data_IF_770121888697
#
_entry.id   IF_770121888697
#
_cell.length_a   1.000
_cell.length_b   1.000
_cell.length_c   1.000
_cell.angle_alpha   90.00
_cell.angle_beta   90.00
_cell.angle_gamma   90.00
#
_symmetry.space_group_name_H-M   'P 1'
#
loop_
_entity.id
_entity.type
_entity.pdbx_description
1 polymer ?
#
# COMPACT_ATOMS: atom_id res chain seq x y z
N UNK A 1 -15.18 17.44 2.19
CA UNK A 1 -15.53 15.81 2.30
C UNK A 1 -14.81 14.57 2.06
N UNK A 2 -13.60 14.34 2.50
CA UNK A 2 -12.94 12.91 1.64
C UNK A 2 -13.83 11.99 1.51
N UNK A 3 -14.03 11.61 0.31
CA UNK A 3 -14.87 10.08 -0.44
C UNK A 3 -14.14 8.22 0.67
N UNK A 4 -15.26 8.31 0.61
CA UNK A 4 -15.03 6.92 1.13
C UNK A 4 -13.89 5.89 0.74
N UNK A 5 -13.39 6.42 -0.10
CA UNK A 5 -11.94 5.35 -0.61
C UNK A 5 -10.72 5.89 -0.01
N UNK A 6 -10.61 7.22 -0.36
CA UNK A 6 -9.53 8.10 0.63
C UNK A 6 -9.20 7.68 1.87
N UNK A 7 -10.80 7.66 2.66
CA UNK A 7 -10.45 7.13 4.11
C UNK A 7 -9.75 5.75 3.99
N UNK A 8 -10.69 5.03 3.47
CA UNK A 8 -10.07 3.60 3.46
C UNK A 8 -8.20 3.44 3.04
N UNK A 9 -7.93 4.28 2.08
CA UNK A 9 -6.75 4.13 1.61
C UNK A 9 -5.89 5.00 2.89
N UNK A 10 -6.07 5.80 3.83
CA UNK A 10 -5.69 6.73 4.82
C UNK A 10 -5.49 6.12 5.77
N UNK A 11 -6.67 4.97 6.09
CA UNK A 11 -6.94 4.05 7.53
C UNK A 11 -5.33 2.86 7.00
N UNK A 12 -5.59 2.00 5.90
CA UNK A 12 -4.55 1.21 5.29
C UNK A 12 -2.65 1.74 5.69
N UNK A 13 -2.90 3.05 4.94
CA UNK A 13 -1.96 3.31 4.92
C UNK A 13 -0.83 3.75 6.71
N UNK A 14 -1.82 4.53 7.59
CA UNK A 14 -1.57 4.28 9.39
C UNK A 14 -1.21 2.96 9.26
N UNK A 15 -1.77 1.61 8.95
CA UNK A 15 -1.36 0.56 9.89
C UNK A 15 -0.39 0.01 9.44
N UNK A 16 0.70 0.34 8.29
CA UNK A 16 1.72 0.22 7.61
C UNK A 16 2.91 0.36 8.51
N UNK A 17 2.79 1.01 9.86
CA UNK A 17 3.26 1.09 10.96
C UNK A 17 2.94 0.67 12.33
N UNK A 18 1.80 -0.36 11.84
CA UNK A 18 1.67 -1.07 13.46
C UNK A 18 2.47 -2.00 13.62
N UNK A 19 2.76 -2.43 14.67
CA UNK A 19 3.91 -3.27 15.74
C UNK A 19 3.65 -4.63 14.95
N UNK A 20 2.47 -5.00 14.76
CA UNK A 20 2.67 -6.32 14.36
C UNK A 20 2.90 -6.64 13.16
N UNK A 21 3.52 -7.51 12.40
CA UNK A 21 3.49 -7.78 11.34
C UNK A 21 2.45 -8.17 10.16
N UNK A 22 1.22 -8.92 10.95
CA UNK A 22 0.40 -9.59 10.76
C UNK A 22 -0.48 -8.19 9.91
N UNK A 23 -0.25 -6.97 10.67
CA UNK A 23 -1.72 -5.78 10.36
C UNK A 23 -0.77 -5.82 9.17
N UNK A 24 -0.03 -5.18 9.25
CA UNK A 24 0.86 -4.56 8.12
C UNK A 24 0.90 -5.21 6.84
N UNK A 25 1.12 -6.63 7.11
CA UNK A 25 0.67 -7.45 6.04
C UNK A 25 -0.93 -7.35 5.09
N UNK A 26 -1.96 -7.32 6.19
CA UNK A 26 -3.22 -7.67 5.75
C UNK A 26 -3.42 -6.13 4.77
N UNK A 27 -3.08 -4.63 5.79
CA UNK A 27 -3.25 -3.34 5.51
C UNK A 27 -1.98 -3.36 4.02
N UNK A 28 -1.14 -3.80 3.88
CA UNK A 28 -0.05 -3.88 2.36
C UNK A 28 -1.44 -4.56 1.04
N UNK A 29 -2.11 -5.77 1.69
CA UNK A 29 -3.01 -6.70 0.80
C UNK A 29 -4.02 -5.88 0.32
N UNK A 30 -4.49 -5.01 1.11
CA UNK A 30 -5.78 -4.11 0.70
C UNK A 30 -5.25 -3.15 -0.17
N UNK A 31 -4.50 -2.40 0.34
CA UNK A 31 -4.07 -1.47 -0.36
C UNK A 31 -3.55 -1.78 -1.94
N UNK A 32 -2.95 -2.81 -2.20
CA UNK A 32 -2.56 -3.39 -3.56
C UNK A 32 -4.13 -3.76 -4.01
N UNK A 33 -5.20 -4.23 -3.48
CA UNK A 33 -6.05 -4.90 -4.24
C UNK A 33 -7.39 -3.36 -4.55
N UNK A 34 -6.45 -2.60 -3.89
CA UNK A 34 -7.41 -0.94 -4.80
C UNK A 34 -7.01 -0.68 -5.65
N UNK A 35 -5.33 -1.27 -6.20
CA UNK A 35 -5.26 -1.13 -7.07
C UNK A 35 -4.28 0.66 -7.75
N UNK A 36 -5.18 1.20 -8.58
CA UNK A 36 -4.37 2.40 -9.28
C UNK A 36 -5.15 3.81 -8.31
N UNK A 37 -6.43 3.13 -7.26
CA UNK A 37 -7.14 4.20 -6.56
C UNK A 37 -5.98 4.20 -5.24
N UNK A 38 -4.62 3.54 -4.80
CA UNK A 38 -3.79 3.44 -3.97
C UNK A 38 -2.59 3.89 -4.57
N UNK A 39 -2.99 5.08 -5.67
CA UNK A 39 -1.50 5.91 -5.92
C UNK A 39 -0.81 6.39 -4.59
N UNK A 40 -1.95 6.93 -3.99
CA UNK A 40 -1.10 8.04 -2.69
C UNK A 40 -0.57 6.99 -2.18
N UNK A 41 -0.83 5.95 -1.26
CA UNK A 41 0.15 4.79 -0.88
C UNK A 41 1.34 4.54 -1.00
N UNK A 42 1.98 5.06 -2.46
CA UNK A 42 3.11 4.48 -3.11
C UNK A 42 4.30 4.79 -2.11
N UNK A 43 4.45 6.28 -1.70
CA UNK A 43 5.29 6.74 -0.79
C UNK A 43 5.55 5.60 1.09
N UNK A 44 4.01 5.61 1.35
CA UNK A 44 4.05 4.86 2.58
C UNK A 44 4.84 3.29 2.74
N UNK A 45 4.48 2.91 1.47
CA UNK A 45 4.78 1.44 1.24
C UNK A 45 6.37 0.99 0.64
N UNK A 46 6.95 2.49 0.13
CA UNK A 46 8.29 2.49 0.21
C UNK A 46 9.11 2.76 1.60
N UNK A 47 7.96 3.60 2.41
CA UNK A 47 8.72 3.23 3.72
C UNK A 47 9.26 2.13 4.56
N UNK A 48 7.34 1.71 4.17
CA UNK A 48 7.34 0.13 4.79
C UNK A 48 8.46 -0.80 4.61
N UNK A 49 8.76 -0.86 2.99
CA UNK A 49 9.69 -1.45 3.09
C UNK A 49 11.40 -1.06 3.34
N UNK A 50 11.56 -0.27 3.58
CA UNK A 50 12.51 0.26 4.03
C UNK A 50 12.93 0.06 5.52
N UNK A 51 12.00 0.46 6.18
CA UNK A 51 11.77 0.13 7.65
C UNK A 51 11.82 -1.18 8.08
N UNK A 52 10.96 -1.70 7.49
CA UNK A 52 10.23 -3.05 8.38
C UNK A 52 11.81 -3.62 8.37
N UNK A 53 11.92 -5.00 9.61
CA UNK A 53 12.71 -6.10 9.67
C UNK A 53 12.51 -7.07 9.02
N UNK A 54 10.99 -7.58 8.91
CA UNK A 54 11.00 -8.82 8.70
C UNK A 54 10.58 -8.75 6.63
N UNK A 55 11.48 -9.69 6.48
CA UNK A 55 11.32 -9.93 5.15
C UNK A 55 10.37 -10.24 4.02
N UNK A 56 8.85 -10.85 4.63
CA UNK A 56 8.08 -11.23 4.61
C UNK A 56 7.14 -9.70 4.06
N UNK A 57 7.67 -8.80 5.61
CA UNK A 57 6.92 -7.73 4.79
C UNK A 57 7.27 -6.53 4.24
N UNK A 58 8.67 -6.90 4.09
CA UNK A 58 9.43 -5.96 2.71
C UNK A 58 8.52 -6.55 1.33
N UNK A 59 8.78 -7.85 1.30
CA UNK A 59 8.52 -8.42 -0.06
C UNK A 59 7.61 -7.87 -0.50
N UNK A 60 6.01 -8.17 0.51
CA UNK A 60 4.81 -7.67 0.12
C UNK A 60 4.80 -6.07 0.16
N UNK A 61 5.30 -5.21 0.44
CA UNK A 61 5.47 -3.59 0.19
C UNK A 61 5.84 -3.78 -1.29
N UNK A 62 6.90 -4.04 -1.51
CA UNK A 62 7.89 -4.17 -2.63
C UNK A 62 7.11 -4.64 -3.75
N UNK A 63 5.86 -5.76 -3.91
CA UNK A 63 5.35 -6.42 -4.86
C UNK A 63 3.95 -5.33 -4.95
N UNK A 64 3.08 -4.99 -3.79
CA UNK A 64 2.25 -3.85 -3.64
C UNK A 64 2.73 -2.50 -4.30
N UNK A 65 3.95 -2.29 -3.79
CA UNK A 65 4.32 -0.97 -4.71
C UNK A 65 3.88 -0.92 -6.07
N UNK A 66 4.80 -2.28 -6.62
CA UNK A 66 5.07 -2.33 -8.37
C UNK A 66 3.53 -2.71 -8.74
N UNK A 67 2.85 -3.23 -8.25
CA UNK A 67 1.62 -3.76 -8.45
C UNK A 67 0.47 -2.58 -9.17
N UNK A 68 0.56 -1.42 -7.73
CA UNK A 68 -0.02 -0.09 -7.97
C UNK A 68 0.07 0.83 -8.87
N UNK A 69 2.09 0.84 -8.80
CA UNK A 69 2.39 1.72 -9.83
C UNK A 69 1.88 1.09 -11.30
N UNK A 70 1.60 0.09 -11.46
CA UNK A 70 1.83 -0.52 -13.04
C UNK A 70 0.03 -0.58 -13.58
N UNK A 71 -0.91 -0.35 -12.17
CA UNK A 71 -1.85 -0.05 -12.64
C UNK A 71 -2.16 1.23 -12.86
N UNK A 72 -1.36 2.08 -12.20
CA UNK A 72 -1.33 3.70 -12.25
C UNK A 72 -1.17 3.94 -13.79
N UNK A 73 0.28 3.31 -14.48
CA UNK A 73 0.91 3.30 -15.49
C UNK A 73 -0.17 3.63 -16.61
N UNK A 74 -0.95 2.15 -16.50
CA UNK A 74 -2.26 1.73 -16.98
C UNK A 74 -3.33 2.58 -17.55
N UNK A 75 -3.59 2.69 -15.84
CA UNK A 75 -5.08 4.10 -16.06
C UNK A 75 -4.71 4.88 -16.85
N UNK A 76 -3.67 5.57 -16.71
CA UNK A 76 -3.06 6.85 -17.38
C UNK A 76 -2.83 6.63 -18.76
N UNK A 77 -3.03 5.52 -19.85
CA UNK A 77 -2.36 5.12 -20.97
C UNK A 77 -4.04 4.84 -21.71
N UNK A 78 -5.06 4.63 -21.33
CA UNK A 78 -6.26 4.26 -21.89
C UNK A 78 -7.03 5.85 -21.38
#
# INVERSE_FOLDING_TARGET
MASSLEKVIAFHVSRLKDKRPDVRLKSIAELQALGADAEAALAALEECFKESEEEEVKKAAQQAGYDIFMAVKKSKKE
#
